data_IF_474127406285
#
_entry.id   IF_474127406285
#
_cell.length_a   1.000
_cell.length_b   1.000
_cell.length_c   1.000
_cell.angle_alpha   90.00
_cell.angle_beta   90.00
_cell.angle_gamma   90.00
#
_symmetry.space_group_name_H-M   'P 1'
#
loop_
_entity.id
_entity.type
_entity.pdbx_description
1 polymer ?
#
# COMPACT_ATOMS: atom_id res chain seq x y z
N UNK A 1 -26.29 -6.79 -8.18
CA UNK A 1 -25.20 -7.19 -7.52
C UNK A 1 -25.14 -8.08 -6.62
N UNK A 2 -24.41 -9.38 -6.65
CA UNK A 2 -24.51 -10.51 -5.79
C UNK A 2 -23.81 -10.49 -4.65
N UNK A 3 -23.61 -11.28 -3.92
CA UNK A 3 -22.80 -11.80 -2.57
C UNK A 3 -21.35 -12.18 -3.57
N UNK A 4 -22.06 -13.37 -4.71
CA UNK A 4 -20.93 -14.49 -5.46
C UNK A 4 -19.73 -13.73 -6.12
N UNK A 5 -20.54 -12.18 -6.73
CA UNK A 5 -19.25 -11.05 -7.16
C UNK A 5 -18.30 -10.64 -6.48
N UNK A 6 -18.83 -10.14 -4.91
CA UNK A 6 -18.14 -9.70 -3.63
C UNK A 6 -16.85 -10.34 -3.26
N UNK A 7 -17.90 -11.81 -2.88
CA UNK A 7 -16.83 -13.15 -2.93
C UNK A 7 -15.54 -13.03 -3.62
N UNK A 8 -15.76 -12.96 -5.22
CA UNK A 8 -14.66 -13.09 -6.21
C UNK A 8 -13.94 -12.25 -5.94
N UNK A 9 -14.15 -10.46 -5.47
CA UNK A 9 -13.48 -9.77 -5.27
C UNK A 9 -12.75 -9.61 -4.41
N UNK A 10 -12.85 -9.82 -3.06
CA UNK A 10 -12.09 -10.89 -1.93
C UNK A 10 -11.77 -11.20 -2.17
N UNK A 11 -12.11 -12.60 -2.43
CA UNK A 11 -10.20 -13.49 -3.21
C UNK A 11 -9.69 -13.27 -3.66
N UNK A 12 -9.85 -12.58 -4.98
CA UNK A 12 -8.55 -12.12 -5.90
C UNK A 12 -8.08 -10.84 -4.75
N UNK A 13 -7.89 -9.96 -3.95
CA UNK A 13 -7.49 -9.30 -3.10
C UNK A 13 -6.94 -10.09 -1.92
N UNK A 14 -7.51 -11.28 -1.04
CA UNK A 14 -6.49 -12.29 -0.97
C UNK A 14 -5.15 -13.03 -1.43
N UNK A 15 -5.40 -13.23 -2.59
CA UNK A 15 -4.54 -13.92 -3.51
C UNK A 15 -3.43 -12.59 -3.51
N UNK A 16 -4.03 -11.27 -3.75
CA UNK A 16 -2.59 -10.25 -4.18
C UNK A 16 -2.22 -9.91 -2.96
N UNK A 17 -2.23 -9.87 -1.79
CA UNK A 17 -1.94 -10.18 -0.49
C UNK A 17 -1.16 -11.05 -0.04
N UNK A 18 -1.18 -12.15 -0.42
CA UNK A 18 -0.40 -13.03 0.14
C UNK A 18 1.03 -13.11 -0.90
N UNK A 19 0.43 -13.09 -2.24
CA UNK A 19 1.88 -12.60 -3.59
C UNK A 19 2.86 -11.37 -2.65
N UNK A 20 2.25 -10.10 -2.19
CA UNK A 20 2.75 -9.25 -1.63
C UNK A 20 3.94 -9.59 -0.21
N UNK A 21 3.01 -10.25 0.16
CA UNK A 21 3.90 -11.27 1.58
C UNK A 21 4.80 -11.54 1.40
N UNK A 22 5.01 -12.78 -0.15
CA UNK A 22 6.12 -13.21 -0.42
C UNK A 22 7.07 -12.13 -0.85
N UNK A 23 6.61 -11.22 -1.62
CA UNK A 23 7.26 -9.98 -2.26
C UNK A 23 8.32 -9.46 -1.53
N UNK A 24 7.53 -9.09 -0.15
CA UNK A 24 8.10 -8.33 0.75
C UNK A 24 9.06 -8.78 1.46
N UNK A 25 9.06 -10.24 2.10
CA UNK A 25 9.97 -11.19 2.54
C UNK A 25 11.11 -10.91 1.48
N UNK A 26 11.12 -11.20 0.05
CA UNK A 26 12.24 -10.98 -0.74
C UNK A 26 12.84 -9.93 -1.11
N UNK A 27 12.59 -8.38 0.02
CA UNK A 27 12.95 -7.37 -0.77
C UNK A 27 13.17 -6.71 0.89
N UNK A 28 12.78 -7.38 1.95
CA UNK A 28 12.62 -6.94 3.21
C UNK A 28 13.94 -6.38 4.21
N UNK A 29 15.27 -7.45 3.30
CA UNK A 29 16.55 -7.22 3.78
C UNK A 29 17.30 -6.36 2.61
N UNK A 30 16.56 -5.74 1.92
CA UNK A 30 17.67 -4.79 1.05
C UNK A 30 17.82 -3.05 2.45
N UNK A 31 19.54 -3.25 1.95
CA UNK A 31 20.00 -2.04 3.18
C UNK A 31 19.07 -0.24 2.12
N UNK A 32 18.99 -0.37 0.83
CA UNK A 32 18.56 0.41 0.22
C UNK A 32 16.69 0.76 0.33
N UNK A 33 16.36 0.20 1.20
CA UNK A 33 14.75 -0.36 1.28
C UNK A 33 14.15 1.04 2.17
N UNK A 34 13.42 1.74 1.50
CA UNK A 34 12.83 3.15 2.42
C UNK A 34 12.61 2.35 3.34
N UNK A 35 12.01 3.03 4.78
CA UNK A 35 11.08 2.54 5.70
C UNK A 35 9.59 2.47 5.73
N UNK A 36 9.27 3.01 4.84
CA UNK A 36 7.51 3.14 4.62
C UNK A 36 7.46 1.55 3.69
N UNK A 37 8.60 1.07 2.99
CA UNK A 37 8.17 -0.44 2.90
C UNK A 37 8.06 -1.29 4.03
N UNK A 38 8.77 -1.08 5.16
CA UNK A 38 8.81 -1.85 5.75
C UNK A 38 7.44 -1.66 6.68
N UNK A 39 7.00 -0.59 7.24
CA UNK A 39 5.62 -0.08 7.68
C UNK A 39 4.46 -0.86 7.08
N UNK A 40 4.70 -0.20 5.37
CA UNK A 40 3.29 -1.20 4.30
C UNK A 40 3.62 -2.72 4.35
N UNK A 41 5.42 -3.31 5.10
CA UNK A 41 5.28 -4.66 4.80
C UNK A 41 4.34 -5.44 6.67
N UNK A 42 4.25 -4.74 7.63
CA UNK A 42 3.79 -4.76 8.97
C UNK A 42 2.59 -4.30 8.72
N UNK A 43 2.06 -4.10 7.80
CA UNK A 43 0.38 -4.10 7.73
C UNK A 43 -0.36 -5.08 6.61
N UNK A 44 0.24 -5.56 5.79
CA UNK A 44 -0.28 -6.79 5.31
C UNK A 44 -0.94 -7.93 5.92
N UNK A 45 -0.44 -8.25 7.07
CA UNK A 45 -0.96 -9.40 7.50
C UNK A 45 -2.07 -9.07 8.48
N UNK A 46 -2.69 -7.57 8.71
CA UNK A 46 -4.02 -7.21 9.15
C UNK A 46 -5.00 -7.21 7.60
N UNK A 47 -4.29 -6.82 7.06
CA UNK A 47 -5.06 -6.67 5.39
C UNK A 47 -5.61 -8.26 4.84
N UNK A 48 -4.69 -8.82 5.21
CA UNK A 48 -5.15 -10.73 4.73
C UNK A 48 -6.22 -10.80 5.92
N UNK A 49 -6.24 -10.60 7.04
CA UNK A 49 -6.96 -11.12 8.37
C UNK A 49 -8.16 -10.43 7.83
N UNK A 50 -8.39 -9.37 7.91
CA UNK A 50 -9.94 -8.63 7.52
C UNK A 50 -10.32 -9.19 6.20
N UNK A 51 -9.65 -9.29 5.26
CA UNK A 51 -10.47 -9.78 4.07
C UNK A 51 -10.68 -11.34 4.37
N UNK A 52 -9.93 -12.09 5.01
CA UNK A 52 -10.17 -13.35 5.04
C UNK A 52 -11.78 -13.42 5.92
N UNK A 53 -11.64 -12.32 7.13
CA UNK A 53 -12.91 -12.55 7.73
C UNK A 53 -13.84 -12.10 6.90
N UNK A 54 -14.12 -10.99 6.32
CA UNK A 54 -14.84 -10.41 5.03
C UNK A 54 -15.57 -11.64 4.45
N UNK A 55 -14.46 -12.35 3.90
CA UNK A 55 -14.95 -13.70 2.90
C UNK A 55 -16.06 -14.33 3.77
N UNK A 56 -15.84 -14.78 5.06
CA UNK A 56 -16.33 -16.13 5.58
C UNK A 56 -17.90 -15.20 5.83
N UNK A 57 -18.09 -14.03 5.50
CA UNK A 57 -19.65 -13.18 5.56
C UNK A 57 -20.37 -12.53 4.65
N UNK A 58 -19.88 -13.25 3.54
CA UNK A 58 -20.48 -12.92 1.98
C UNK A 58 -21.73 -13.51 2.10
N UNK A 59 -22.08 -14.84 2.69
CA UNK A 59 -23.20 -15.31 2.28
C UNK A 59 -24.84 -14.66 2.82
N UNK A 60 -24.54 -13.84 3.75
CA UNK A 60 -25.33 -13.00 4.39
C UNK A 60 -25.59 -11.81 3.78
N UNK A 61 -25.39 -11.52 2.41
CA UNK A 61 -25.50 -10.21 1.72
C UNK A 61 -26.38 -10.57 0.85
N UNK A 62 -27.64 -9.65 1.10
CA UNK A 62 -28.37 -8.98 -0.10
C UNK A 62 -28.41 -8.86 -1.38
N UNK A 63 -28.65 -9.40 -2.55
CA UNK A 63 -28.43 -9.27 -3.99
C UNK A 63 -29.17 -7.74 -4.11
N UNK A 64 -28.98 -7.19 -4.94
CA UNK A 64 -29.20 -6.10 -5.45
C UNK A 64 -29.70 -5.03 -4.59
N UNK A 65 -29.32 -4.64 -3.73
CA UNK A 65 -29.26 -3.77 -2.41
C UNK A 65 -27.76 -1.95 -2.93
N UNK A 66 -28.75 -1.32 -2.68
CA UNK A 66 -27.60 0.04 -2.99
C UNK A 66 -25.99 -0.02 -1.95
N UNK A 67 -26.24 -0.49 -0.99
CA UNK A 67 -25.20 -0.81 0.07
C UNK A 67 -24.39 -1.58 -0.43
N UNK A 68 -24.93 -3.05 -1.08
CA UNK A 68 -24.07 -3.82 -1.36
C UNK A 68 -22.99 -3.69 -2.63
N UNK A 69 -24.37 -2.31 -3.67
CA UNK A 69 -23.19 -1.86 -4.85
C UNK A 69 -22.03 -1.26 -5.06
N UNK A 70 -22.58 -0.21 -3.38
CA UNK A 70 -21.04 0.75 -2.96
C UNK A 70 -19.81 -0.23 -1.71
N UNK A 71 -20.46 -1.09 -1.30
CA UNK A 71 -19.25 -2.33 -0.87
C UNK A 71 -18.39 -2.61 -2.31
N UNK A 72 -18.92 -3.45 -3.10
CA UNK A 72 -18.42 -4.00 -4.20
C UNK A 72 -17.37 -2.49 -4.93
N UNK A 73 -17.59 -1.56 -5.21
CA UNK A 73 -16.89 -0.22 -5.60
C UNK A 73 -15.59 -0.42 -4.71
N UNK A 74 -16.02 0.04 -3.36
CA UNK A 74 -14.90 0.09 -2.30
C UNK A 74 -14.12 -1.00 -2.60
N UNK A 75 -14.62 -2.34 -2.74
CA UNK A 75 -13.36 -3.44 -2.62
C UNK A 75 -13.19 -3.72 -4.13
N UNK A 76 -13.08 -3.06 -4.77
CA UNK A 76 -12.62 -3.01 -6.59
C UNK A 76 -11.49 -2.01 -6.45
N UNK A 77 -11.79 -0.70 -5.18
CA UNK A 77 -10.80 0.15 -5.49
C UNK A 77 -9.52 -0.76 -4.35
N UNK A 78 -10.01 -0.99 -3.31
CA UNK A 78 -9.17 -1.90 -2.46
C UNK A 78 -8.02 -3.22 -3.41
N UNK A 79 -8.89 -3.42 -3.90
CA UNK A 79 -8.30 -4.51 -5.44
C UNK A 79 -7.23 -3.68 -5.89
N UNK A 80 -7.72 -3.00 -6.51
CA UNK A 80 -6.80 -2.11 -7.61
C UNK A 80 -5.70 -1.43 -6.62
N UNK A 81 -5.70 -0.92 -5.77
CA UNK A 81 -4.51 -0.45 -4.85
C UNK A 81 -3.11 -1.11 -4.58
N UNK A 82 -3.85 -2.50 -3.90
CA UNK A 82 -2.76 -3.70 -4.03
C UNK A 82 -2.80 -4.43 -5.06
N UNK A 83 -3.28 -4.29 -6.10
CA UNK A 83 -2.44 -4.66 -7.69
C UNK A 83 -1.36 -3.44 -7.82
N UNK A 84 -1.37 -2.42 -7.53
CA UNK A 84 -0.30 -1.22 -7.79
C UNK A 84 0.68 -1.70 -6.24
N UNK A 85 0.01 -1.64 -5.42
CA UNK A 85 1.82 -2.18 -4.06
C UNK A 85 1.99 -3.50 -4.99
N UNK A 86 0.93 -4.73 -5.71
CA UNK A 86 2.00 -5.66 -6.27
C UNK A 86 2.81 -5.78 -7.37
N UNK A 87 2.31 -4.52 -8.23
CA UNK A 87 3.50 -4.52 -9.40
C UNK A 87 4.99 -3.45 -8.71
N UNK A 88 4.38 -2.74 -7.42
CA UNK A 88 5.91 -2.24 -7.18
C UNK A 88 6.79 -3.03 -6.45
N UNK A 89 6.69 -3.70 -5.56
CA UNK A 89 7.22 -5.10 -5.22
C UNK A 89 7.97 -6.03 -5.92
N UNK A 90 6.80 -6.40 -6.70
CA UNK A 90 7.48 -7.65 -8.29
C UNK A 90 8.49 -6.74 -9.21
N UNK A 91 8.53 -5.33 -9.22
CA UNK A 91 9.05 -4.91 -9.72
C UNK A 91 10.66 -4.42 -9.20
N UNK A 92 10.94 -4.14 -8.32
CA UNK A 92 11.93 -3.91 -7.08
C UNK A 92 12.34 -4.88 -6.77
N UNK A 93 11.88 -6.14 -6.74
CA UNK A 93 12.55 -7.64 -6.17
C UNK A 93 12.58 -8.42 -7.66
N UNK A 94 12.63 -7.88 -8.41
CA UNK A 94 13.36 -7.83 -10.02
C UNK A 94 14.48 -6.98 -10.42
N UNK A 95 15.03 -6.52 -9.48
CA UNK A 95 15.77 -5.21 -9.60
C UNK A 95 17.11 -5.86 -10.52
N UNK A 96 17.54 -5.01 -11.95
CA UNK A 96 18.58 -5.13 -12.64
C UNK A 96 19.68 -4.93 -11.95
N UNK A 97 20.37 -5.49 -12.75
CA UNK A 97 21.83 -5.70 -11.39
C UNK A 97 22.52 -4.27 -12.07
N UNK A 98 21.74 -3.49 -13.31
CA UNK A 98 22.26 -2.27 -13.73
C UNK A 98 21.67 -0.74 -13.61
N UNK A 99 20.87 -1.28 -11.93
CA UNK A 99 20.14 -0.18 -11.91
C UNK A 99 20.93 0.30 -10.47
N UNK A 100 21.19 1.72 -10.56
CA UNK A 100 22.08 2.44 -9.67
C UNK A 100 21.84 2.37 -8.15
N UNK A 101 20.11 2.32 -8.27
CA UNK A 101 19.43 2.56 -6.82
C UNK A 101 18.10 2.15 -6.88
N UNK A 102 17.32 1.94 -6.00
CA UNK A 102 16.00 1.37 -5.82
C UNK A 102 14.91 2.56 -5.89
N UNK A 103 15.72 3.83 -6.03
CA UNK A 103 14.36 5.02 -6.12
C UNK A 103 14.48 5.05 -7.50
N UNK A 104 15.26 5.14 -8.74
CA UNK A 104 15.25 5.30 -9.79
C UNK A 104 14.28 3.97 -10.30
N UNK A 105 14.49 2.95 -9.54
CA UNK A 105 13.64 1.61 -10.18
C UNK A 105 12.27 1.84 -9.98
N UNK A 106 11.82 2.52 -8.47
CA UNK A 106 10.95 2.91 -8.32
C UNK A 106 10.10 4.13 -9.02
N UNK A 107 10.52 5.13 -9.53
CA UNK A 107 10.01 6.18 -10.34
C UNK A 107 9.77 5.56 -11.50
N UNK A 108 10.78 4.88 -12.28
CA UNK A 108 10.23 4.18 -13.53
C UNK A 108 8.95 3.44 -13.77
N UNK A 109 8.88 2.93 -12.56
CA UNK A 109 7.54 1.74 -11.92
C UNK A 109 6.44 2.62 -11.87
N UNK A 110 6.47 3.87 -11.17
CA UNK A 110 5.76 4.81 -11.21
C UNK A 110 4.90 5.55 -12.33
N UNK A 111 6.08 5.92 -13.19
CA UNK A 111 5.85 6.63 -14.57
C UNK A 111 4.89 5.22 -15.40
N UNK A 112 5.19 4.01 -15.44
CA UNK A 112 4.62 3.09 -16.29
C UNK A 112 3.62 2.91 -15.91
N UNK A 113 2.73 2.63 -14.67
CA UNK A 113 1.85 2.67 -14.37
C UNK A 113 1.10 3.44 -14.62
N UNK A 114 1.55 4.97 -14.63
CA UNK A 114 0.67 6.30 -14.98
C UNK A 114 0.25 6.69 -13.95
N UNK A 115 0.67 6.43 -12.47
CA UNK A 115 0.66 6.77 -10.93
C UNK A 115 0.98 8.40 -10.96
N UNK A 116 0.23 8.71 -9.84
CA UNK A 116 0.96 10.29 -9.38
C UNK A 116 1.90 9.81 -8.65
N UNK A 117 2.89 10.76 -8.41
CA UNK A 117 4.50 10.53 -7.50
C UNK A 117 3.92 10.80 -6.24
N UNK A 118 2.47 11.39 -5.80
CA UNK A 118 2.07 11.46 -4.34
C UNK A 118 1.06 10.12 -3.90
N UNK A 119 0.49 9.59 -4.87
CA UNK A 119 -0.80 8.69 -4.30
C UNK A 119 -0.16 7.36 -4.94
N UNK A 120 0.59 7.03 -5.55
CA UNK A 120 1.39 5.97 -5.82
C UNK A 120 2.72 5.48 -5.19
N UNK A 121 2.91 6.54 -3.80
CA UNK A 121 4.02 5.99 -3.05
C UNK A 121 3.00 4.46 -2.51
N UNK A 122 4.10 3.51 -1.76
CA UNK A 122 3.32 2.86 -1.11
C UNK A 122 2.68 2.79 0.07
N UNK A 123 3.10 3.88 0.78
CA UNK A 123 2.82 4.11 1.96
C UNK A 123 0.92 5.15 2.03
N UNK A 124 1.12 5.99 0.61
CA UNK A 124 -0.02 5.78 -0.02
C UNK A 124 -1.57 4.96 -0.08
N UNK A 125 -0.90 4.00 -1.08
CA UNK A 125 -1.73 2.71 -1.63
C UNK A 125 -1.81 2.56 -0.46
N UNK A 126 -1.03 1.79 0.87
CA UNK A 126 -1.56 1.53 1.97
C UNK A 126 -2.83 1.57 2.39
N UNK A 127 -2.59 3.51 2.70
CA UNK A 127 -3.51 3.87 3.41
C UNK A 127 -4.64 3.82 2.66
N UNK A 128 -4.45 3.98 1.77
CA UNK A 128 -5.93 4.16 0.82
C UNK A 128 -6.61 2.67 0.35
N UNK A 129 -5.84 1.24 1.04
CA UNK A 129 -6.32 -0.19 1.15
C UNK A 129 -6.83 0.08 2.97
N UNK A 130 -5.90 1.00 3.68
CA UNK A 130 -6.80 0.39 4.99
C UNK A 130 -8.16 1.23 5.26
N UNK A 131 -7.98 2.38 4.13
CA UNK A 131 -9.36 3.49 3.98
C UNK A 131 -10.64 2.35 3.67
N UNK A 132 -10.19 1.72 2.95
CA UNK A 132 -11.40 0.67 2.19
C UNK A 132 -11.29 -0.53 2.97
N UNK A 133 -11.01 -1.19 3.75
CA UNK A 133 -10.94 -1.86 5.01
C UNK A 133 -11.64 -1.34 5.89
N UNK A 134 -11.62 0.35 6.46
CA UNK A 134 -12.61 0.55 7.57
C UNK A 134 -13.44 0.87 7.08
N UNK A 135 -13.76 1.11 6.10
CA UNK A 135 -15.24 1.34 5.34
C UNK A 135 -16.41 -0.40 5.56
N UNK A 136 -15.24 -1.23 5.02
CA UNK A 136 -15.65 -2.79 5.20
C UNK A 136 -16.11 -3.13 6.47
N UNK A 137 -15.08 -2.62 7.44
CA UNK A 137 -15.62 -3.18 8.95
C UNK A 137 -17.14 -2.13 9.21
N UNK A 138 -17.01 -0.77 8.78
CA UNK A 138 -18.44 0.09 9.31
C UNK A 138 -19.22 -0.74 8.67
N UNK A 139 -19.45 -1.21 7.43
CA UNK A 139 -20.54 -2.28 7.07
C UNK A 139 -21.41 -3.27 7.55
N UNK A 140 -22.54 -2.21 7.85
CA UNK A 140 -23.38 -3.07 8.25
C UNK A 140 -23.57 -5.12 8.74
N UNK A 141 -23.12 -5.90 7.34
CA UNK A 141 -22.99 -6.86 7.61
C UNK A 141 -22.02 -7.00 7.76
N UNK A 142 -21.12 -6.82 8.74
CA UNK A 142 -19.46 -7.18 8.81
C UNK A 142 -19.42 -6.58 10.24
N UNK A 143 -20.11 -4.98 10.70
CA UNK A 143 -19.67 -3.96 11.53
C UNK A 143 -19.44 -4.92 13.36
N UNK A 144 -20.88 -5.54 13.29
CA UNK A 144 -20.57 -6.28 14.43
C UNK A 144 -19.57 -7.41 14.47
N UNK A 145 -19.49 -8.52 13.38
CA UNK A 145 -17.89 -9.10 13.62
C UNK A 145 -16.89 -8.83 13.35
N UNK A 146 -16.47 -6.85 13.03
CA UNK A 146 -14.91 -7.11 12.66
C UNK A 146 -15.05 -5.36 13.59
N UNK A 147 -15.49 -5.51 14.87
CA UNK A 147 -15.44 -4.37 16.20
C UNK A 147 -13.79 -4.43 16.27
N UNK A 148 -12.84 -5.78 16.26
CA UNK A 148 -11.15 -5.34 16.56
C UNK A 148 -10.55 -5.39 15.32
N UNK A 149 -10.96 -5.45 14.29
CA UNK A 149 -10.86 -4.88 13.06
C UNK A 149 -10.33 -3.71 12.91
N UNK A 150 -11.58 -3.18 12.97
CA UNK A 150 -12.04 -1.93 13.01
C UNK A 150 -10.85 -0.97 13.93
N UNK A 151 -10.87 -1.25 14.94
CA UNK A 151 -9.94 -0.72 16.29
C UNK A 151 -8.32 -0.87 15.69
N UNK A 152 -8.17 -1.74 14.80
CA UNK A 152 -6.68 -2.14 14.24
C UNK A 152 -6.46 -1.41 12.88
N UNK A 153 -7.15 -1.61 12.33
CA UNK A 153 -7.48 -0.46 10.81
C UNK A 153 -7.00 0.73 11.36
N UNK A 154 -7.82 1.24 12.45
CA UNK A 154 -7.64 2.76 12.84
C UNK A 154 -6.18 3.42 13.20
N UNK A 155 -5.59 2.51 14.28
CA UNK A 155 -4.29 2.44 14.93
C UNK A 155 -3.46 1.96 13.70
N UNK A 156 -3.49 1.11 12.38
CA UNK A 156 -2.41 0.84 11.62
C UNK A 156 -2.43 1.97 10.40
N UNK A 157 -3.77 2.99 10.13
CA UNK A 157 -3.33 4.22 9.64
C UNK A 157 -3.07 5.18 10.28
N UNK A 158 -3.00 5.15 11.72
CA UNK A 158 -2.39 6.85 12.42
C UNK A 158 -0.69 6.38 12.36
N UNK A 159 -0.63 5.25 12.48
CA UNK A 159 1.33 5.03 12.41
C UNK A 159 1.72 4.79 11.00
N UNK A 160 1.28 4.69 10.06
CA UNK A 160 1.37 4.76 8.14
C UNK A 160 1.04 6.16 8.18
N UNK A 161 0.61 6.92 8.76
CA UNK A 161 0.42 8.51 8.46
C UNK A 161 1.74 9.57 8.96
N UNK A 162 2.27 9.05 10.16
CA UNK A 162 3.44 9.45 10.80
C UNK A 162 4.96 9.51 9.72
N UNK A 163 4.75 7.84 8.67
CA UNK A 163 5.80 7.53 8.04
C UNK A 163 5.74 8.49 6.94
N UNK A 164 4.48 8.17 6.77
CA UNK A 164 3.99 9.30 5.17
C UNK A 164 4.82 10.50 5.05
N UNK A 165 4.45 11.20 6.29
CA UNK A 165 5.38 12.64 6.89
C UNK A 165 6.51 13.02 6.96
N UNK A 166 7.48 12.08 7.77
CA UNK A 166 8.44 11.65 8.09
C UNK A 166 9.51 11.03 7.19
N UNK A 167 9.39 10.22 6.57
CA UNK A 167 10.21 9.52 5.53
C UNK A 167 9.05 8.80 4.85
N UNK A 168 8.67 9.50 3.49
CA UNK A 168 7.99 9.30 2.31
C UNK A 168 8.99 8.14 1.78
N UNK A 169 8.02 6.99 0.79
CA UNK A 169 8.75 6.16 0.32
C UNK A 169 9.78 6.82 -1.37
N UNK A 170 9.02 8.01 -1.61
CA UNK A 170 9.32 9.04 -2.36
C UNK A 170 9.29 10.12 -2.53
N UNK A 171 10.82 10.68 -3.16
CA UNK A 171 10.92 12.45 -2.48
C UNK A 171 9.48 13.28 -2.91
N UNK A 172 8.66 14.46 -2.48
CA UNK A 172 7.83 14.99 -3.50
C UNK A 172 9.03 15.98 -4.24
N UNK A 173 8.23 15.65 -5.80
CA UNK A 173 8.13 16.41 -7.21
C UNK A 173 8.60 17.76 -7.34
N UNK A 174 9.52 18.86 -7.27
CA UNK A 174 8.79 20.45 -7.64
C UNK A 174 7.77 20.31 -7.94
N UNK A 175 6.90 21.36 -7.37
CA UNK A 175 5.47 22.21 -8.20
C UNK A 175 6.12 22.81 -9.60
N UNK A 176 4.77 22.47 -10.47
CA UNK A 176 4.81 22.10 -12.11
C UNK A 176 6.19 21.42 -12.73
N UNK A 177 6.37 20.57 -11.75
CA UNK A 177 7.55 18.97 -12.92
C UNK A 177 6.42 18.22 -13.55
N UNK A 178 6.15 18.11 -14.91
CA UNK A 178 5.46 17.07 -15.51
C UNK A 178 6.69 16.42 -16.04
N UNK A 179 6.12 14.88 -15.50
CA UNK A 179 6.76 13.87 -16.24
C UNK A 179 8.42 13.62 -16.60
N UNK A 180 8.92 14.65 -17.79
CA UNK A 180 9.92 14.70 -18.82
C UNK A 180 10.77 14.92 -18.32
N UNK A 181 11.11 16.45 -17.93
CA UNK A 181 12.42 17.05 -17.30
C UNK A 181 13.15 17.09 -16.45
N UNK A 182 12.58 15.74 -15.07
CA UNK A 182 12.81 16.16 -13.66
C UNK A 182 14.65 15.10 -13.55
N UNK A 183 15.73 15.76 -12.97
CA UNK A 183 16.80 15.44 -12.46
C UNK A 183 16.74 14.48 -11.44
N UNK A 184 16.27 13.53 -11.42
CA UNK A 184 16.05 12.63 -10.23
C UNK A 184 17.63 12.43 -9.62
N UNK A 185 18.69 12.16 -10.20
CA UNK A 185 20.15 12.20 -9.47
C UNK A 185 19.99 13.22 -8.94
N UNK A 186 19.80 14.35 -8.64
CA UNK A 186 20.00 15.48 -8.00
C UNK A 186 18.67 15.63 -6.23
N UNK A 187 17.80 14.92 -6.77
CA UNK A 187 16.74 14.80 -5.91
C UNK A 187 16.67 13.41 -4.72
N UNK A 188 17.51 12.31 -5.77
CA UNK A 188 17.80 11.06 -4.76
C UNK A 188 19.01 11.28 -3.84
N UNK A 189 20.07 11.85 -4.39
CA UNK A 189 21.12 12.45 -3.79
C UNK A 189 20.58 12.90 -2.36
N UNK A 190 19.88 14.48 -2.07
CA UNK A 190 19.44 14.88 -1.15
C UNK A 190 18.32 14.02 -0.03
N UNK A 191 17.95 12.66 -1.07
CA UNK A 191 16.87 12.21 0.02
C UNK A 191 17.69 10.75 0.77
N UNK A 192 18.92 10.52 0.08
CA UNK A 192 20.06 9.28 0.12
C UNK A 192 20.31 10.37 1.83
N UNK A 193 21.00 11.33 1.57
CA UNK A 193 21.22 12.02 3.14
C UNK A 193 20.63 11.93 3.96
N UNK A 194 18.97 12.29 3.96
CA UNK A 194 18.35 12.47 4.65
C UNK A 194 18.30 10.86 5.72
N UNK A 195 18.63 9.84 4.91
CA UNK A 195 18.64 8.28 5.89
C UNK A 195 19.70 8.46 6.68
N UNK A 196 21.19 9.21 5.80
CA UNK A 196 22.15 8.99 6.63
C UNK A 196 22.13 9.77 8.03
N UNK A 197 21.03 11.29 8.14
CA UNK A 197 21.91 12.03 9.26
C UNK A 197 21.18 11.20 10.55
N UNK A 198 20.55 9.95 10.29
CA UNK A 198 20.76 9.28 12.16
C UNK A 198 21.78 9.14 12.57
N UNK A 199 22.58 9.09 12.52
CA UNK A 199 23.94 8.53 12.70
C UNK A 199 25.17 9.83 13.12
N UNK A 200 24.33 11.29 14.09
CA UNK A 200 25.75 12.10 14.80
C UNK A 200 25.02 12.50 15.93
N UNK A 201 25.21 11.86 16.47
CA UNK A 201 25.00 12.25 18.12
C UNK A 201 26.06 11.35 18.75
N UNK A 202 26.96 11.12 19.54
CA UNK A 202 28.46 10.01 19.99
C UNK A 202 29.40 10.99 20.09
N UNK A 203 29.55 11.81 21.29
CA UNK A 203 30.71 11.96 22.34
C UNK A 203 31.82 12.46 21.69
N UNK A 204 32.04 13.54 21.79
CA UNK A 204 33.35 14.02 22.80
C UNK A 204 33.12 14.61 23.98
#
# INVERSE_FOLDING_TARGET
>A
MSGIEIFGVITGAIALTETLLKLYKAIETRNDLPEAFLEVGKRLPLVEEILELAKGLTDGLEEEHQETQALKQNLDDCHSKLSQLHEIFRQISKGDAKEKSLVDVYQKVIRKLKLDNKSGRVEALMKGTLDSLQLLTMHRAFKDAMKTQAAHVSQAKEELEKVAEEMPSLPDLPEGTRGDNVNYGEINRQFANWGEQTNIEGGQ
#
